data_IF_074456451849
#
_entry.id   IF_074456451849
#
_cell.length_a   1.000
_cell.length_b   1.000
_cell.length_c   1.000
_cell.angle_alpha   90.00
_cell.angle_beta   90.00
_cell.angle_gamma   90.00
#
_symmetry.space_group_name_H-M   'P 1'
#
loop_
_entity.id
_entity.type
_entity.pdbx_description
1 polymer ?
#
# COMPACT_ATOMS: atom_id res chain seq x y z
N UNK A 1 -29.70 -34.49 9.38
CA UNK A 1 -28.55 -34.58 9.66
C UNK A 1 -28.03 -33.59 8.69
N UNK A 2 -27.94 -33.49 7.51
CA UNK A 2 -26.91 -32.99 6.23
C UNK A 2 -27.29 -31.28 6.56
N UNK A 3 -28.45 -30.67 7.06
CA UNK A 3 -28.36 -29.26 6.96
C UNK A 3 -27.60 -29.01 8.49
N UNK A 4 -27.17 -29.64 9.33
CA UNK A 4 -26.25 -29.15 10.56
C UNK A 4 -24.82 -29.21 10.10
N UNK A 5 -24.40 -29.88 9.27
CA UNK A 5 -22.95 -30.01 8.85
C UNK A 5 -22.48 -28.45 7.75
N UNK A 6 -23.82 -28.28 7.24
CA UNK A 6 -23.95 -26.79 6.19
C UNK A 6 -23.76 -26.06 7.34
N UNK A 7 -24.89 -25.67 8.11
CA UNK A 7 -24.51 -24.71 9.04
C UNK A 7 -23.43 -24.62 9.78
N UNK A 8 -22.86 -26.07 10.39
CA UNK A 8 -21.30 -25.64 10.74
C UNK A 8 -20.46 -25.34 10.26
N UNK A 9 -20.36 -25.34 8.69
CA UNK A 9 -19.33 -24.96 7.89
C UNK A 9 -19.18 -22.97 7.23
N UNK A 10 -21.12 -23.35 7.64
CA UNK A 10 -21.45 -21.50 6.94
C UNK A 10 -20.10 -20.75 8.08
N UNK A 11 -20.89 -21.36 9.77
CA UNK A 11 -20.31 -20.70 11.09
C UNK A 11 -19.17 -20.82 11.09
N UNK A 12 -18.37 -21.87 10.80
CA UNK A 12 -16.49 -21.61 10.87
C UNK A 12 -16.30 -20.79 9.83
N UNK A 13 -16.77 -20.64 8.66
CA UNK A 13 -16.43 -19.54 7.51
C UNK A 13 -16.64 -17.96 7.74
N UNK A 14 -17.73 -18.02 8.79
CA UNK A 14 -17.62 -16.59 9.75
C UNK A 14 -16.81 -16.13 10.87
N UNK A 15 -16.24 -17.21 11.71
CA UNK A 15 -15.45 -17.35 12.09
C UNK A 15 -13.86 -16.89 11.90
N UNK A 16 -13.65 -18.12 10.82
CA UNK A 16 -12.52 -17.79 9.83
C UNK A 16 -12.12 -16.20 8.99
N UNK A 17 -13.60 -15.51 8.68
CA UNK A 17 -13.51 -14.29 7.80
C UNK A 17 -13.09 -13.55 8.66
N UNK A 18 -13.15 -13.44 9.95
CA UNK A 18 -12.68 -11.91 11.11
C UNK A 18 -10.87 -12.40 11.06
N UNK A 19 -10.49 -13.73 11.24
CA UNK A 19 -9.52 -13.57 11.54
C UNK A 19 -8.13 -13.48 10.04
N UNK A 20 -8.55 -14.23 9.25
CA UNK A 20 -8.37 -13.55 7.68
C UNK A 20 -8.37 -12.32 7.78
N UNK A 21 -9.33 -11.45 7.85
CA UNK A 21 -9.81 -9.76 7.73
C UNK A 21 -8.67 -9.43 9.20
N UNK A 22 -8.09 -9.56 10.36
CA UNK A 22 -7.48 -9.36 11.45
C UNK A 22 -5.87 -9.31 10.82
N UNK A 23 -5.70 -10.88 10.37
CA UNK A 23 -4.31 -11.27 9.35
C UNK A 23 -4.02 -9.68 8.49
N UNK A 24 -4.96 -9.64 7.97
CA UNK A 24 -5.10 -8.67 6.30
C UNK A 24 -4.36 -7.09 6.69
N UNK A 25 -5.64 -6.88 7.92
CA UNK A 25 -4.93 -5.39 8.22
C UNK A 25 -3.77 -4.92 9.09
N UNK A 26 -2.76 -6.63 9.57
CA UNK A 26 -1.46 -6.18 10.33
C UNK A 26 -0.87 -5.34 9.86
N UNK A 27 -0.71 -5.21 8.18
CA UNK A 27 0.70 -4.44 7.97
C UNK A 27 0.13 -2.57 8.03
N UNK A 28 -0.95 -2.48 7.99
CA UNK A 28 -1.46 -1.14 8.32
C UNK A 28 -1.20 -0.64 9.53
N UNK A 29 -1.44 -1.55 10.31
CA UNK A 29 -1.51 -0.76 12.01
C UNK A 29 0.00 -0.63 12.68
N UNK A 30 0.87 -1.54 11.95
CA UNK A 30 2.48 -1.04 12.37
C UNK A 30 2.90 0.15 12.10
N UNK A 31 3.63 0.60 12.84
CA UNK A 31 4.46 2.25 12.84
C UNK A 31 5.08 1.36 11.34
N UNK A 32 4.92 2.74 10.44
CA UNK A 32 6.04 2.92 9.59
C UNK A 32 7.62 2.48 9.18
N UNK A 33 8.11 3.47 10.61
CA UNK A 33 9.56 2.96 10.81
C UNK A 33 9.43 1.68 11.20
N UNK A 34 9.10 0.62 11.82
CA UNK A 34 8.75 -0.65 12.72
C UNK A 34 8.78 -1.96 10.69
N UNK A 35 7.99 -1.32 9.72
CA UNK A 35 7.42 -2.44 8.85
C UNK A 35 8.94 -1.85 8.18
N UNK A 36 9.51 -0.86 8.29
CA UNK A 36 11.01 -0.50 7.51
C UNK A 36 12.24 -1.52 7.84
N UNK A 37 12.30 -1.11 9.50
CA UNK A 37 13.29 -2.21 9.98
C UNK A 37 13.16 -3.34 9.87
N UNK A 38 11.65 -3.84 9.96
CA UNK A 38 11.69 -5.28 9.63
C UNK A 38 12.51 -5.94 8.21
N UNK A 39 11.75 -5.40 7.11
CA UNK A 39 11.46 -5.14 5.68
C UNK A 39 13.05 -5.44 5.31
N UNK A 40 14.41 -4.20 5.90
CA UNK A 40 15.22 -4.21 6.46
C UNK A 40 15.90 -5.60 6.33
N UNK A 41 15.53 -6.36 7.44
CA UNK A 41 16.10 -7.62 8.09
C UNK A 41 15.74 -8.64 6.88
N UNK A 42 14.58 -8.41 6.13
CA UNK A 42 14.26 -9.80 5.36
C UNK A 42 14.37 -9.72 4.24
N UNK A 43 14.87 -8.32 3.67
CA UNK A 43 15.74 -7.97 2.35
C UNK A 43 17.07 -8.13 2.22
N UNK A 44 17.38 -8.39 3.68
CA UNK A 44 19.04 -8.61 3.55
C UNK A 44 19.50 -9.48 2.53
N UNK A 45 20.89 -9.80 2.58
CA UNK A 45 21.28 -10.75 1.82
C UNK A 45 20.66 -12.16 1.89
N UNK A 46 21.56 -12.38 3.47
CA UNK A 46 20.79 -13.73 4.24
C UNK A 46 19.92 -13.54 4.80
N UNK A 47 18.83 -12.47 4.61
CA UNK A 47 17.15 -12.53 5.22
C UNK A 47 16.43 -13.46 4.65
N UNK A 48 15.07 -13.86 4.79
CA UNK A 48 13.97 -14.29 5.08
C UNK A 48 13.60 -14.78 3.60
N UNK A 49 13.60 -13.53 2.66
CA UNK A 49 13.22 -13.28 1.18
C UNK A 49 14.10 -14.29 0.85
N UNK A 50 15.65 -13.99 0.36
CA UNK A 50 16.28 -15.26 -0.04
C UNK A 50 16.18 -16.61 0.20
N UNK A 51 16.10 -16.82 1.64
CA UNK A 51 15.90 -18.09 2.34
C UNK A 51 14.84 -18.68 1.61
N UNK A 52 13.21 -18.10 1.44
CA UNK A 52 12.58 -18.76 0.75
C UNK A 52 12.90 -18.95 -0.90
N UNK A 53 13.64 -17.52 -0.98
CA UNK A 53 14.22 -18.16 -3.08
C UNK A 53 14.83 -19.47 -2.89
N UNK A 54 15.72 -19.63 -2.08
CA UNK A 54 17.27 -20.70 -2.05
C UNK A 54 15.87 -22.09 -2.01
N UNK A 55 14.74 -22.48 -1.64
CA UNK A 55 13.81 -23.68 -1.62
C UNK A 55 13.46 -23.65 -2.76
N UNK A 56 13.19 -22.31 -3.66
CA UNK A 56 12.90 -22.87 -5.25
C UNK A 56 14.25 -22.77 -5.70
N UNK A 57 15.24 -23.50 -5.61
CA UNK A 57 16.81 -23.64 -5.81
C UNK A 57 16.74 -21.66 -6.72
N UNK A 58 16.36 -20.81 -6.46
CA UNK A 58 16.56 -19.57 -7.20
C UNK A 58 17.53 -19.16 -6.86
N UNK A 59 18.91 -18.52 -7.58
CA UNK A 59 19.84 -17.79 -6.62
C UNK A 59 19.35 -16.67 -5.54
N UNK A 60 20.48 -16.10 -4.49
CA UNK A 60 20.12 -14.97 -3.87
C UNK A 60 20.21 -13.80 -4.58
N UNK A 61 18.93 -13.01 -3.87
CA UNK A 61 18.94 -11.21 -5.15
C UNK A 61 19.17 -10.36 -4.10
N UNK A 62 20.38 -9.68 -5.15
CA UNK A 62 20.98 -8.10 -3.95
C UNK A 62 19.37 -7.51 -3.83
N UNK A 63 18.70 -7.54 -2.64
CA UNK A 63 17.23 -6.48 -2.55
C UNK A 63 18.03 -5.01 -2.18
N UNK A 64 19.33 -4.88 -1.55
CA UNK A 64 19.42 -3.95 -1.24
C UNK A 64 20.11 -3.23 -2.24
N UNK A 65 21.05 -3.74 -3.22
CA UNK A 65 21.30 -2.79 -4.18
C UNK A 65 20.79 -1.45 -4.98
N UNK A 66 21.87 -1.05 -5.78
CA UNK A 66 21.48 -0.11 -6.70
C UNK A 66 20.10 -0.10 -7.43
N UNK A 67 20.42 -1.73 -8.16
CA UNK A 67 19.11 -1.91 -9.41
C UNK A 67 18.06 -2.00 -8.88
N UNK A 68 17.91 -2.90 -7.56
CA UNK A 68 16.63 -3.40 -6.99
C UNK A 68 16.01 -2.54 -5.95
N UNK A 69 16.72 -1.22 -5.06
CA UNK A 69 16.70 -0.91 -4.14
C UNK A 69 15.46 -0.33 -4.02
N UNK A 70 14.75 0.74 -5.03
CA UNK A 70 13.45 1.17 -5.39
C UNK A 70 12.47 -0.13 -5.76
N UNK A 71 12.40 -0.83 -6.19
CA UNK A 71 11.50 -1.87 -6.70
C UNK A 71 11.58 -2.64 -5.43
N UNK A 72 12.05 -2.98 -4.38
CA UNK A 72 11.93 -3.69 -3.26
C UNK A 72 11.30 -2.57 -2.07
N UNK A 73 11.90 -1.21 -2.21
CA UNK A 73 10.79 -0.11 -1.49
C UNK A 73 9.13 0.22 -2.05
N UNK A 74 9.00 -0.25 -3.40
CA UNK A 74 7.88 0.09 -3.92
C UNK A 74 7.17 -1.41 -3.27
N UNK A 75 7.91 -2.58 -3.46
CA UNK A 75 6.76 -3.64 -2.85
C UNK A 75 6.80 -3.67 -1.60
N UNK A 76 7.35 -3.55 -0.77
CA UNK A 76 7.38 -2.84 1.06
C UNK A 76 5.90 -2.12 0.89
N UNK A 77 6.44 -1.15 -0.14
CA UNK A 77 5.01 0.44 0.48
C UNK A 77 3.87 -0.53 -0.51
N UNK A 78 3.66 -1.38 -1.38
CA UNK A 78 2.01 -1.77 -1.76
C UNK A 78 1.91 -2.59 -1.00
N UNK A 79 2.94 -3.76 0.22
CA UNK A 79 2.37 -4.41 0.88
C UNK A 79 1.51 -4.22 2.16
N UNK A 80 2.51 -3.11 2.90
CA UNK A 80 1.79 -2.17 4.16
C UNK A 80 0.58 -1.29 3.44
N UNK A 81 0.09 -0.92 2.74
CA UNK A 81 -0.71 0.17 2.15
C UNK A 81 -2.09 -0.64 1.51
N UNK A 82 -1.69 -1.98 1.07
CA UNK A 82 -2.91 -2.69 -0.17
C UNK A 82 -4.26 -3.15 0.94
N UNK A 83 -3.95 -3.36 2.37
CA UNK A 83 -5.13 -3.56 3.02
C UNK A 83 -6.19 -2.39 3.13
N UNK A 84 -5.23 -1.16 3.28
CA UNK A 84 -6.06 -0.12 3.33
C UNK A 84 -6.97 0.11 2.09
N UNK A 85 -6.48 0.44 0.94
CA UNK A 85 -7.20 -0.18 -0.20
C UNK A 85 -7.87 -0.82 -0.31
N UNK A 86 -8.01 -1.94 -0.26
CA UNK A 86 -9.22 -2.94 -0.07
C UNK A 86 -10.52 -2.98 0.89
N UNK A 87 -10.15 -2.26 1.83
CA UNK A 87 -10.79 -2.32 3.34
C UNK A 87 -12.02 -1.04 2.40
N UNK A 88 -11.49 -0.20 2.32
CA UNK A 88 -12.53 1.38 1.77
C UNK A 88 -13.48 0.64 0.25
N UNK A 89 -12.46 -0.07 -0.48
CA UNK A 89 -13.38 -0.32 -1.70
C UNK A 89 -14.15 -1.39 -1.48
N UNK A 90 -14.03 -2.29 -0.58
CA UNK A 90 -14.95 -3.39 -0.06
C UNK A 90 -16.09 -2.64 0.72
N UNK A 91 -16.11 -1.60 1.41
CA UNK A 91 -16.88 -0.95 2.09
C UNK A 91 -17.49 0.15 0.87
N UNK A 92 -16.82 0.55 0.10
CA UNK A 92 -17.73 1.10 -1.15
C UNK A 92 -18.47 -0.41 -2.24
N UNK A 93 -18.18 -1.01 -2.12
CA UNK A 93 -18.84 -2.23 -3.05
C UNK A 93 -20.33 -2.45 -2.13
N UNK A 94 -20.04 -2.28 -0.64
CA UNK A 94 -21.41 -2.54 -0.11
C UNK A 94 -22.52 -1.73 -0.11
N UNK A 95 -22.10 -0.23 -0.25
CA UNK A 95 -22.94 0.78 -0.60
C UNK A 95 -23.61 1.00 -1.77
N UNK A 96 -22.90 0.20 -2.55
CA UNK A 96 -23.85 0.56 -4.17
C UNK A 96 -25.00 0.11 -4.76
N UNK A 97 -25.92 1.33 -4.65
CA UNK A 97 -27.36 1.09 -5.08
C UNK A 97 -27.68 -0.40 -6.08
N UNK A 98 -28.61 -0.92 -6.02
CA UNK A 98 -28.62 -2.58 -5.94
C UNK A 98 -29.58 -2.25 -7.73
N UNK A 99 -30.46 -1.75 -7.51
CA UNK A 99 -30.98 -1.36 -8.94
C UNK A 99 -30.69 -1.39 -10.35
N UNK A 100 -29.36 -0.62 -9.88
CA UNK A 100 -28.09 -1.03 -12.00
C UNK A 100 -27.91 -2.26 -11.78
N UNK A 101 -27.33 -3.10 -10.74
CA UNK A 101 -27.19 -4.01 -10.58
C UNK A 101 -27.76 -5.30 -11.36
N UNK A 102 -28.99 -5.17 -10.67
CA UNK A 102 -30.05 -6.25 -10.80
C UNK A 102 -30.81 -5.74 -12.16
N UNK A 103 -30.26 -4.65 -12.56
CA UNK A 103 -30.96 -4.36 -13.96
C UNK A 103 -30.11 -5.13 -15.30
N UNK A 104 -29.06 -4.49 -15.00
CA UNK A 104 -27.91 -5.21 -16.42
C UNK A 104 -27.99 -7.07 -16.14
N UNK A 105 -28.04 -7.77 -14.60
CA UNK A 105 -28.22 -8.84 -14.71
C UNK A 105 -29.60 -9.07 -15.31
N UNK A 106 -31.00 -8.30 -15.28
CA UNK A 106 -31.97 -8.84 -16.10
C UNK A 106 -31.37 -8.96 -17.66
N UNK A 107 -30.81 -8.08 -17.88
CA UNK A 107 -30.39 -8.08 -19.69
C UNK A 107 -29.22 -9.13 -20.08
N UNK A 108 -29.05 -10.10 -18.84
CA UNK A 108 -28.25 -10.99 -19.22
C UNK A 108 -26.58 -11.04 -19.19
N UNK A 109 -26.37 -10.16 -18.66
CA UNK A 109 -24.65 -9.89 -18.32
C UNK A 109 -24.42 -10.47 -17.19
N UNK A 110 -23.17 -11.13 -17.55
CA UNK A 110 -22.42 -12.22 -16.30
C UNK A 110 -21.66 -11.31 -14.85
N UNK A 111 -21.06 -11.75 -14.01
CA UNK A 111 -20.45 -10.91 -12.68
C UNK A 111 -19.08 -10.18 -13.23
N UNK A 112 -18.21 -10.51 -14.01
CA UNK A 112 -17.59 -9.43 -15.03
C UNK A 112 -17.94 -8.15 -15.85
N UNK A 113 -19.04 -8.37 -16.26
CA UNK A 113 -19.74 -7.24 -17.28
C UNK A 113 -20.80 -6.25 -15.75
N UNK A 114 -21.08 -7.02 -15.24
CA UNK A 114 -21.39 -6.25 -14.12
C UNK A 114 -20.47 -5.56 -13.20
N UNK A 115 -19.31 -6.28 -12.90
CA UNK A 115 -18.32 -5.55 -12.16
C UNK A 115 -17.50 -4.04 -13.34
N UNK A 116 -17.42 -4.62 -14.36
CA UNK A 116 -16.94 -3.62 -15.49
C UNK A 116 -17.70 -2.34 -15.78
N UNK A 117 -18.88 -2.74 -16.35
CA UNK A 117 -19.81 -2.29 -16.44
C UNK A 117 -20.42 -0.81 -15.81
N UNK A 118 -20.87 -1.67 -14.56
CA UNK A 118 -22.04 -1.02 -13.04
C UNK A 118 -21.17 -1.01 -12.05
N UNK A 119 -20.24 -1.79 -11.07
CA UNK A 119 -19.90 -1.69 -9.90
C UNK A 119 -18.68 -0.65 -10.16
N UNK A 120 -18.24 -0.82 -10.95
CA UNK A 120 -16.69 0.16 -11.03
C UNK A 120 -16.53 1.23 -11.49
N UNK A 121 -17.88 1.97 -12.26
CA UNK A 121 -17.91 2.90 -12.84
C UNK A 121 -18.53 3.72 -11.91
N UNK A 122 -19.15 2.87 -10.85
CA UNK A 122 -20.21 3.53 -9.92
C UNK A 122 -19.16 3.69 -8.47
N UNK A 123 -17.67 2.91 -8.39
CA UNK A 123 -16.57 3.33 -7.36
C UNK A 123 -15.95 4.47 -7.58
N UNK A 124 -15.83 4.70 -8.83
CA UNK A 124 -14.62 5.95 -9.81
C UNK A 124 -14.48 6.94 -8.53
N UNK A 125 -15.47 7.71 -8.38
CA UNK A 125 -15.28 8.83 -7.22
C UNK A 125 -14.93 8.53 -6.03
N UNK A 126 -15.03 7.02 -5.23
CA UNK A 126 -14.41 6.75 -3.78
C UNK A 126 -13.00 6.19 -4.24
N UNK A 127 -12.27 5.89 -5.48
CA UNK A 127 -11.25 5.20 -6.01
C UNK A 127 -10.33 6.16 -5.93
N UNK A 128 -10.44 7.61 -6.99
CA UNK A 128 -10.02 9.20 -6.79
C UNK A 128 -9.97 9.46 -5.76
N UNK A 129 -10.47 9.80 -4.75
CA UNK A 129 -10.51 10.13 -3.44
C UNK A 129 -9.47 9.51 -3.12
N UNK A 130 -9.79 7.90 -2.66
CA UNK A 130 -8.13 7.14 -2.05
C UNK A 130 -7.23 7.51 -2.39
N UNK A 131 -7.23 7.64 -4.38
CA UNK A 131 -6.16 7.67 -4.72
C UNK A 131 -5.48 9.07 -4.71
N UNK A 132 -5.96 10.30 -4.57
CA UNK A 132 -5.71 11.44 -3.74
C UNK A 132 -4.93 11.39 -2.62
N UNK A 133 -5.81 10.51 -1.57
CA UNK A 133 -5.06 10.28 -0.30
C UNK A 133 -3.70 9.75 -0.45
N UNK A 134 -3.68 8.84 -1.03
CA UNK A 134 -2.34 8.54 -1.39
C UNK A 134 -1.28 8.69 -2.07
N UNK A 135 -1.72 9.44 -2.98
CA UNK A 135 -0.37 10.20 -3.81
C UNK A 135 0.07 11.32 -2.89
N UNK A 136 -1.06 11.97 -1.96
CA UNK A 136 -0.37 12.95 -0.51
C UNK A 136 0.73 12.05 0.09
N UNK A 137 0.15 11.01 0.78
CA UNK A 137 0.97 10.03 1.63
C UNK A 137 2.19 9.46 1.02
N UNK A 138 2.38 9.06 0.26
CA UNK A 138 3.43 8.87 -0.87
C UNK A 138 4.74 10.06 -0.86
N UNK A 139 3.97 11.54 -1.07
CA UNK A 139 4.97 11.98 -1.29
C UNK A 139 5.62 13.14 0.01
N UNK A 140 5.27 12.58 1.22
CA UNK A 140 5.38 12.71 2.19
C UNK A 140 6.24 11.76 3.18
N UNK A 141 6.17 10.00 2.54
CA UNK A 141 6.74 9.07 3.21
C UNK A 141 8.39 8.77 2.91
N UNK A 142 8.52 9.37 4.50
CA UNK A 142 10.29 9.45 5.30
C UNK A 142 10.53 7.89 6.09
N UNK A 143 9.57 7.29 6.76
CA UNK A 143 9.73 6.24 7.72
C UNK A 143 10.29 5.34 7.30
N UNK A 144 9.76 4.79 6.01
CA UNK A 144 10.04 3.82 5.55
C UNK A 144 11.29 3.25 4.94
N UNK A 145 11.46 4.90 3.94
CA UNK A 145 12.35 4.78 3.40
C UNK A 145 13.48 5.46 4.58
N UNK A 146 13.42 6.12 4.96
CA UNK A 146 14.69 6.33 6.00
C UNK A 146 14.98 4.77 6.75
N UNK A 147 14.22 3.89 7.55
CA UNK A 147 14.37 2.59 7.71
C UNK A 147 14.94 1.95 7.09
N UNK A 148 14.85 1.58 5.98
CA UNK A 148 15.41 0.61 5.46
C UNK A 148 16.39 1.39 4.04
N UNK A 149 16.95 2.16 3.47
CA UNK A 149 17.87 2.56 3.08
C UNK A 149 18.16 3.81 3.01
N UNK A 150 17.94 4.92 4.03
CA UNK A 150 18.51 6.27 4.24
C UNK A 150 18.92 6.95 3.43
N UNK A 151 17.55 6.76 1.68
CA UNK A 151 17.87 7.40 0.84
C UNK A 151 18.93 6.80 0.13
N UNK A 152 19.85 5.96 0.65
CA UNK A 152 20.74 4.90 -0.36
C UNK A 152 19.93 3.67 -1.22
N UNK A 153 21.27 2.95 -1.67
CA UNK A 153 22.54 3.43 -1.82
C UNK A 153 22.65 4.65 -2.88
N UNK A 154 23.63 5.13 -2.94
CA UNK A 154 24.17 6.56 -3.70
C UNK A 154 22.64 7.18 -3.10
N UNK A 155 22.01 7.56 -4.02
CA UNK A 155 20.64 8.32 -4.08
C UNK A 155 19.91 7.74 -4.67
N UNK A 156 19.71 6.48 -4.95
CA UNK A 156 18.81 5.77 -5.66
C UNK A 156 16.76 5.83 -4.78
N UNK A 157 16.86 5.78 -3.39
CA UNK A 157 16.13 5.80 -2.99
C UNK A 157 15.66 7.39 -2.07
N UNK A 158 16.53 8.20 -2.68
CA UNK A 158 16.07 10.00 -1.95
C UNK A 158 14.77 10.13 -2.59
N UNK A 159 14.32 10.23 -1.55
CA UNK A 159 13.21 11.03 -1.63
C UNK A 159 12.69 12.49 -0.64
N UNK A 160 12.24 13.75 -1.46
CA UNK A 160 12.07 14.69 -1.45
C UNK A 160 12.45 15.12 0.51
N UNK A 161 11.33 14.20 1.40
CA UNK A 161 11.32 14.48 2.83
C UNK A 161 13.21 13.61 3.40
N UNK A 162 13.60 13.28 2.56
CA UNK A 162 14.95 12.61 3.36
C UNK A 162 16.09 13.73 2.60
N UNK A 163 16.22 14.10 1.53
CA UNK A 163 16.81 15.46 0.95
C UNK A 163 16.85 16.57 2.55
N UNK A 164 15.33 17.06 2.57
CA UNK A 164 15.54 17.89 3.42
C UNK A 164 15.85 17.24 5.01
N UNK A 165 15.57 16.13 5.69
CA UNK A 165 16.57 15.70 6.57
C UNK A 165 18.00 15.68 6.70
N UNK A 166 18.67 15.13 5.51
CA UNK A 166 19.64 15.49 5.30
C UNK A 166 20.39 16.93 5.34
N UNK A 167 19.95 17.77 4.78
CA UNK A 167 19.92 19.11 4.65
C UNK A 167 19.99 19.76 6.26
N UNK A 168 18.76 19.09 7.02
CA UNK A 168 19.00 19.96 8.43
C UNK A 168 19.85 19.33 9.01
N UNK A 169 20.26 17.85 9.44
CA UNK A 169 20.54 17.19 10.68
C UNK A 169 22.46 17.01 9.82
N UNK A 170 22.52 16.64 8.36
CA UNK A 170 23.63 16.15 8.10
C UNK A 170 24.71 17.52 7.37
N UNK A 171 24.05 18.33 6.80
CA UNK A 171 24.81 19.50 5.97
C UNK A 171 24.85 20.83 6.85
N UNK A 172 23.83 20.42 8.05
CA UNK A 172 23.77 21.73 8.77
C UNK A 172 23.01 23.37 8.42
N UNK A 173 22.13 22.79 6.50
CA UNK A 173 21.98 23.89 5.64
C UNK A 173 20.21 24.33 6.35
N UNK A 174 20.05 24.91 7.42
CA UNK A 174 18.77 25.10 7.93
C UNK A 174 18.38 26.15 6.71
N UNK A 175 18.87 27.41 6.20
CA UNK A 175 18.30 27.83 5.58
C UNK A 175 17.64 27.41 4.04
N UNK A 176 18.63 26.47 3.69
CA UNK A 176 18.16 25.35 2.38
C UNK A 176 17.17 24.60 2.61
N UNK A 177 17.23 23.54 3.58
CA UNK A 177 16.12 22.98 4.21
C UNK A 177 14.65 23.71 4.46
N UNK A 178 14.98 24.57 5.15
CA UNK A 178 13.48 25.25 5.57
C UNK A 178 13.39 25.69 4.06
N UNK A 179 13.46 26.51 3.22
CA UNK A 179 13.26 26.41 1.85
C UNK A 179 12.58 25.09 1.19
N UNK A 180 12.91 24.02 1.48
CA UNK A 180 12.98 22.90 0.30
C UNK A 180 11.55 21.98 1.45
N UNK A 181 11.53 22.49 2.35
CA UNK A 181 10.38 22.49 3.70
C UNK A 181 8.79 23.11 3.06
N UNK A 182 9.53 24.01 2.59
CA UNK A 182 8.40 24.94 2.06
C UNK A 182 7.92 24.50 0.93
N UNK A 183 8.66 23.90 0.24
CA UNK A 183 8.30 23.89 -1.56
C UNK A 183 7.86 22.32 -1.07
N UNK A 184 7.96 21.43 -0.15
CA UNK A 184 7.33 20.28 0.23
C UNK A 184 5.76 20.59 0.55
N UNK A 185 5.23 21.29 1.25
CA UNK A 185 4.17 21.84 1.71
C UNK A 185 3.49 22.90 0.64
N UNK A 186 3.91 23.14 0.00
CA UNK A 186 3.21 23.99 -1.76
C UNK A 186 2.70 22.85 -2.51
N UNK A 187 3.61 21.67 -2.78
CA UNK A 187 3.46 20.85 -3.47
C UNK A 187 2.36 19.85 -3.20
N UNK A 188 2.40 19.51 -1.81
CA UNK A 188 0.85 18.72 -1.17
C UNK A 188 0.21 19.62 -1.22
N UNK A 189 -0.02 21.05 -1.32
CA UNK A 189 -1.55 21.68 -1.21
C UNK A 189 -2.02 21.91 -2.80
N UNK A 190 -0.67 21.79 -3.55
CA UNK A 190 -0.71 22.48 -5.40
C UNK A 190 -1.67 20.77 -5.79
N UNK A 191 -1.18 19.54 -5.51
CA UNK A 191 -1.49 18.22 -5.47
C UNK A 191 -3.45 18.14 -4.89
N UNK A 192 -3.40 18.43 -3.75
CA UNK A 192 -4.56 18.49 -3.21
C UNK A 192 -5.79 19.74 -3.79
N UNK A 193 -4.93 20.63 -4.31
CA UNK A 193 -5.97 21.39 -4.85
C UNK A 193 -6.67 20.84 -6.32
N UNK A 194 -5.36 20.77 -7.30
CA UNK A 194 -6.35 19.79 -8.50
C UNK A 194 -7.06 19.07 -8.82
N UNK A 195 -7.33 18.37 -6.98
CA UNK A 195 -7.92 17.20 -6.99
C UNK A 195 -9.10 17.64 -6.44
N UNK A 196 -9.37 18.30 -5.87
CA UNK A 196 -10.67 19.46 -5.48
C UNK A 196 -11.64 20.24 -6.32
#
# INVERSE_FOLDING_TARGET
>A
KRYSKIAILLTNMRRTRGIFSAIFIIPIVIMPAMVGLTWKMYLSYDGLVNWVLSLFYIPKVNWMGTDLALVSLILVDVWQWTPFFVLILFAGLQTLPKDPIDAIRVDGANDFQTFFYVKLPLLTPLIIIVCILRIMEIIRNFDVVFAIYQGGPGSSTETLPIAVWRMFMSQRQVGMGSAFSFILILLSFFIAFIFI
#
